data_IF_607370838106
#
_entry.id   IF_607370838106
#
_cell.length_a   1.000
_cell.length_b   1.000
_cell.length_c   1.000
_cell.angle_alpha   90.00
_cell.angle_beta   90.00
_cell.angle_gamma   90.00
#
_symmetry.space_group_name_H-M   'P 1'
#
loop_
_entity.id
_entity.type
_entity.pdbx_description
1 polymer ?
#
# COMPACT_ATOMS: atom_id res chain seq x y z
N UNK A 1 0.00 29.22 38.48
CA UNK A 1 1.37 29.30 37.18
C UNK A 1 1.14 27.64 36.55
N UNK A 2 0.71 27.59 35.42
CA UNK A 2 0.40 26.67 34.69
C UNK A 2 2.21 25.79 34.74
N UNK A 3 2.29 25.09 34.90
CA UNK A 3 3.59 24.18 34.37
C UNK A 3 3.98 24.57 33.00
N UNK A 4 5.68 24.77 33.07
CA UNK A 4 5.80 24.64 32.06
C UNK A 4 6.04 22.95 31.18
N UNK A 5 5.41 23.01 30.02
CA UNK A 5 6.10 21.91 28.95
C UNK A 5 7.23 21.12 29.11
N UNK A 6 6.92 19.93 29.71
CA UNK A 6 8.27 19.39 29.55
C UNK A 6 9.02 19.13 28.08
N UNK A 7 9.94 20.16 28.47
CA UNK A 7 10.61 20.03 27.03
C UNK A 7 10.99 18.25 26.44
N UNK A 8 10.61 18.06 24.91
CA UNK A 8 10.74 16.78 24.63
C UNK A 8 12.11 16.15 24.39
N UNK A 9 12.95 17.12 23.97
CA UNK A 9 14.08 16.97 24.20
C UNK A 9 15.06 16.68 25.64
N UNK A 10 14.45 17.04 26.48
CA UNK A 10 15.45 17.24 27.71
C UNK A 10 14.70 16.01 28.61
N UNK A 11 13.28 15.84 28.09
CA UNK A 11 13.00 14.16 28.33
C UNK A 11 13.34 13.16 27.86
N UNK A 12 13.64 13.02 26.56
CA UNK A 12 14.47 12.05 25.63
C UNK A 12 15.20 12.01 25.76
N UNK A 13 16.33 12.57 26.43
CA UNK A 13 17.79 12.80 27.06
C UNK A 13 17.57 12.11 28.55
N UNK A 14 16.59 12.17 29.20
CA UNK A 14 16.55 12.00 30.79
C UNK A 14 16.14 10.47 30.59
N UNK A 15 15.25 10.50 29.76
CA UNK A 15 14.97 8.83 29.28
C UNK A 15 15.98 8.10 28.94
N UNK A 16 16.86 8.35 27.87
CA UNK A 16 18.10 8.13 27.51
C UNK A 16 19.15 7.49 28.36
N UNK A 17 19.16 8.20 29.18
CA UNK A 17 20.44 8.06 30.76
C UNK A 17 19.89 6.94 31.53
N UNK A 18 18.57 7.05 31.55
CA UNK A 18 17.87 5.87 32.63
C UNK A 18 17.55 4.39 32.05
N UNK A 19 17.68 4.05 30.69
CA UNK A 19 17.23 3.36 30.30
C UNK A 19 18.18 1.93 30.37
N UNK A 20 18.14 1.05 30.30
CA UNK A 20 19.36 -0.19 30.78
C UNK A 20 20.37 -0.18 29.25
N UNK A 21 21.92 0.13 29.74
CA UNK A 21 22.64 0.25 28.58
C UNK A 21 22.64 1.24 28.41
N UNK A 22 23.93 1.38 27.01
CA UNK A 22 24.15 2.82 26.96
C UNK A 22 23.18 3.49 25.62
N UNK A 23 22.25 4.29 25.69
CA UNK A 23 21.02 4.69 25.04
C UNK A 23 21.71 6.27 24.59
N UNK A 24 21.49 6.57 23.60
CA UNK A 24 22.00 8.23 22.66
C UNK A 24 20.33 8.76 22.49
N UNK A 25 20.18 9.93 22.45
CA UNK A 25 19.55 11.15 22.17
C UNK A 25 19.61 11.89 21.01
N UNK A 26 18.73 11.76 20.54
CA UNK A 26 18.61 12.39 19.19
C UNK A 26 17.54 13.54 18.82
N UNK A 27 17.18 14.43 18.92
CA UNK A 27 16.09 15.44 18.82
C UNK A 27 16.25 15.80 17.38
N UNK A 28 14.86 15.47 16.70
CA UNK A 28 14.78 16.07 15.52
C UNK A 28 13.22 17.70 15.85
N UNK A 29 13.81 18.69 15.04
CA UNK A 29 11.92 19.72 14.84
C UNK A 29 11.77 19.26 13.30
N UNK A 30 10.70 18.96 12.92
CA UNK A 30 10.46 18.69 11.71
C UNK A 30 9.74 20.41 11.41
N UNK A 31 10.39 21.29 10.21
CA UNK A 31 10.16 22.15 9.40
C UNK A 31 9.51 21.81 8.24
N UNK A 32 8.81 20.97 7.72
CA UNK A 32 8.33 20.74 6.95
C UNK A 32 7.10 19.57 7.13
N UNK A 33 6.01 19.21 6.74
CA UNK A 33 4.60 18.42 7.03
C UNK A 33 5.74 17.03 6.72
N UNK A 34 5.91 17.29 5.18
CA UNK A 34 6.64 15.70 5.07
C UNK A 34 7.88 15.19 5.67
N UNK A 35 8.60 16.37 6.27
CA UNK A 35 10.00 16.15 7.40
C UNK A 35 9.14 14.88 8.70
N UNK A 36 7.64 14.38 8.53
CA UNK A 36 7.35 12.91 9.64
C UNK A 36 7.53 11.72 8.89
N UNK A 37 7.27 11.73 7.47
CA UNK A 37 7.15 10.73 7.03
C UNK A 37 8.20 9.86 7.05
N UNK A 38 9.18 9.83 7.50
CA UNK A 38 10.50 8.92 7.82
C UNK A 38 9.83 7.88 9.12
N UNK A 39 9.31 9.10 9.74
CA UNK A 39 8.83 8.20 11.09
C UNK A 39 8.04 7.91 10.98
N UNK A 40 6.72 7.85 10.53
CA UNK A 40 5.72 7.01 9.86
C UNK A 40 6.22 5.31 9.25
N UNK A 41 6.93 5.78 8.65
CA UNK A 41 7.46 4.42 7.77
C UNK A 41 8.24 3.77 8.85
N UNK A 42 9.00 3.96 9.55
CA UNK A 42 10.05 3.40 10.59
C UNK A 42 9.13 2.99 11.74
N UNK A 43 7.85 3.81 12.42
CA UNK A 43 7.06 3.17 13.80
C UNK A 43 6.88 1.66 13.55
N UNK A 44 7.57 1.16 14.33
CA UNK A 44 6.97 -0.47 14.43
C UNK A 44 5.84 -0.46 15.41
N UNK A 45 4.76 -0.42 14.97
CA UNK A 45 3.54 0.20 15.71
C UNK A 45 2.49 -0.07 15.13
N UNK A 46 1.12 -0.82 15.90
CA UNK A 46 -0.08 -1.12 14.67
C UNK A 46 -1.09 -0.22 16.27
N UNK A 47 -0.87 0.49 17.27
CA UNK A 47 -1.41 0.63 17.52
C UNK A 47 -1.35 2.45 17.88
N UNK A 48 -0.90 2.73 18.98
CA UNK A 48 -1.47 4.54 19.86
C UNK A 48 -0.55 5.67 19.03
N UNK A 49 0.40 4.98 18.53
CA UNK A 49 1.61 6.04 18.01
C UNK A 49 1.70 5.74 16.76
N UNK A 50 1.35 4.69 15.86
CA UNK A 50 0.83 4.48 14.80
C UNK A 50 -0.17 5.55 14.17
N UNK A 51 -1.27 5.39 14.77
CA UNK A 51 -2.32 6.47 14.78
C UNK A 51 -1.97 8.14 15.23
N UNK A 52 -1.07 8.02 16.43
CA UNK A 52 -0.69 9.59 16.40
C UNK A 52 0.26 10.26 15.55
N UNK A 53 1.04 9.09 14.66
CA UNK A 53 1.68 9.45 13.15
C UNK A 53 1.30 10.07 12.30
N UNK A 54 0.20 9.55 12.16
CA UNK A 54 -0.67 9.20 10.91
C UNK A 54 -1.71 10.30 10.64
N UNK A 55 -2.23 10.71 11.92
CA UNK A 55 -3.50 11.69 11.95
C UNK A 55 -3.08 13.08 12.42
N UNK A 56 -1.85 13.25 13.33
CA UNK A 56 -1.11 14.77 13.72
C UNK A 56 -0.14 14.96 12.88
N UNK A 57 -0.25 16.37 12.67
CA UNK A 57 1.05 16.66 12.50
C UNK A 57 2.32 17.28 13.56
N UNK A 58 3.13 16.54 13.78
CA UNK A 58 4.33 16.32 14.99
C UNK A 58 4.81 17.31 14.33
N UNK A 59 5.36 18.30 15.39
CA UNK A 59 6.06 19.46 15.00
C UNK A 59 7.25 19.14 15.53
N UNK A 60 7.62 17.78 15.73
CA UNK A 60 9.25 17.60 16.65
C UNK A 60 9.19 15.60 17.27
N UNK A 61 9.96 15.34 16.93
CA UNK A 61 10.49 14.10 17.52
C UNK A 61 11.63 13.69 18.34
N UNK A 62 12.55 12.82 18.74
CA UNK A 62 13.88 12.16 19.83
C UNK A 62 13.59 11.02 19.11
N UNK A 63 14.84 10.40 18.67
CA UNK A 63 15.18 9.21 18.77
C UNK A 63 15.68 8.80 19.72
N UNK A 64 16.05 7.61 19.96
CA UNK A 64 16.56 7.18 21.26
C UNK A 64 17.27 5.82 20.76
N UNK A 65 18.62 5.85 20.44
CA UNK A 65 19.86 4.77 19.74
C UNK A 65 20.56 4.07 20.76
N UNK A 66 19.81 2.43 21.06
CA UNK A 66 20.23 1.74 22.15
C UNK A 66 21.52 0.28 22.00
N UNK A 67 22.57 0.46 22.54
CA UNK A 67 23.62 -0.60 22.35
C UNK A 67 23.58 -1.57 21.44
N UNK A 68 22.68 -2.42 20.90
CA UNK A 68 22.49 -3.36 20.26
C UNK A 68 21.72 -3.11 18.95
N UNK A 69 21.43 -1.89 18.34
CA UNK A 69 21.05 -1.94 17.10
C UNK A 69 19.50 -1.19 17.60
N UNK A 70 18.80 -1.10 18.37
CA UNK A 70 17.43 -0.77 19.07
C UNK A 70 17.47 0.69 18.79
N UNK A 71 16.08 0.86 17.92
CA UNK A 71 15.81 2.31 18.19
C UNK A 71 14.38 2.33 18.53
N UNK A 72 14.35 4.11 19.51
CA UNK A 72 12.99 3.92 19.65
C UNK A 72 12.63 5.74 19.38
N UNK A 73 11.51 5.42 19.13
CA UNK A 73 10.82 7.14 19.39
C UNK A 73 10.14 7.86 20.08
N UNK A 74 10.27 8.80 20.43
CA UNK A 74 9.45 9.90 21.37
C UNK A 74 8.93 10.97 20.99
N UNK A 75 7.90 11.27 21.29
CA UNK A 75 6.64 11.78 20.26
C UNK A 75 5.84 12.82 21.83
N UNK A 76 5.53 13.86 21.73
CA UNK A 76 4.30 14.56 22.37
C UNK A 76 3.19 13.25 22.45
N UNK A 77 2.38 13.41 23.04
CA UNK A 77 1.02 12.50 23.02
C UNK A 77 -0.06 13.75 22.35
N UNK A 78 -0.73 13.68 21.44
CA UNK A 78 -1.23 14.28 20.87
C UNK A 78 -2.81 14.79 21.40
N UNK A 79 -2.97 16.49 22.21
CA UNK A 79 -4.22 16.12 23.13
C UNK A 79 -3.32 15.87 24.49
N UNK A 80 -2.42 15.81 25.14
CA UNK A 80 -1.95 15.66 26.30
C UNK A 80 -0.40 16.04 26.43
N UNK A 81 -0.70 17.89 27.25
CA UNK A 81 0.86 18.22 27.34
C UNK A 81 1.88 17.75 27.85
N UNK A 82 1.59 16.69 29.18
CA UNK A 82 2.45 16.47 29.98
C UNK A 82 2.45 14.66 29.74
N UNK A 83 2.19 14.03 28.53
CA UNK A 83 2.37 12.85 28.22
C UNK A 83 2.73 12.66 27.09
N UNK A 84 4.36 11.64 26.79
CA UNK A 84 4.75 11.20 25.72
C UNK A 84 4.46 9.95 25.11
N UNK A 85 4.65 9.90 23.65
CA UNK A 85 4.00 8.08 23.43
C UNK A 85 6.10 7.84 22.93
N UNK A 86 6.29 6.94 23.47
CA UNK A 86 7.53 6.10 22.82
C UNK A 86 6.93 4.65 22.49
N UNK A 87 7.95 4.63 21.27
CA UNK A 87 7.24 3.38 20.57
C UNK A 87 8.71 2.83 19.65
N UNK A 88 8.87 1.11 19.49
CA UNK A 88 10.15 1.04 18.45
C UNK A 88 9.83 1.30 17.24
N UNK A 89 11.23 1.53 16.87
CA UNK A 89 11.53 2.04 14.90
C UNK A 89 12.06 0.79 14.95
N UNK A 90 11.97 0.20 13.45
CA UNK A 90 12.71 -0.71 12.66
C UNK A 90 13.66 -0.24 12.44
N UNK A 91 14.62 -1.63 12.75
CA UNK A 91 16.25 -0.74 12.80
C UNK A 91 16.76 -0.96 11.57
N UNK A 92 17.68 -0.34 11.28
CA UNK A 92 18.39 0.38 9.94
C UNK A 92 19.11 -0.77 9.08
N UNK A 93 19.47 -2.07 9.27
CA UNK A 93 19.79 -3.44 9.28
C UNK A 93 19.86 -3.84 8.07
N UNK A 94 19.81 -3.07 6.99
CA UNK A 94 19.41 -3.71 5.61
C UNK A 94 18.22 -4.55 5.94
N UNK A 95 17.31 -4.68 5.96
CA UNK A 95 16.23 -5.43 6.43
C UNK A 95 14.92 -5.52 5.02
N UNK A 96 14.89 -6.40 4.54
CA UNK A 96 13.64 -6.72 3.54
C UNK A 96 12.25 -6.83 3.94
N UNK A 97 11.44 -6.50 3.42
CA UNK A 97 10.13 -6.18 3.88
C UNK A 97 9.52 -7.30 4.23
N UNK A 98 10.09 -8.28 3.58
CA UNK A 98 9.59 -9.91 3.71
C UNK A 98 9.62 -10.53 4.94
N UNK A 99 10.79 -10.29 5.64
CA UNK A 99 11.82 -10.68 6.81
C UNK A 99 10.59 -10.33 8.31
N UNK A 100 10.06 -9.40 7.86
CA UNK A 100 8.54 -8.84 9.39
C UNK A 100 7.30 -9.96 8.92
N UNK A 101 7.74 -10.17 8.32
CA UNK A 101 6.09 -11.18 8.00
C UNK A 101 6.02 -12.50 9.16
N UNK A 102 4.93 -12.49 10.13
CA UNK A 102 4.62 -13.09 10.46
C UNK A 102 5.78 -12.41 12.00
N UNK A 103 6.39 -11.51 12.16
CA UNK A 103 6.39 -11.50 13.52
C UNK A 103 5.84 -10.09 14.12
N UNK A 104 5.57 -10.61 15.52
CA UNK A 104 4.65 -9.81 15.95
C UNK A 104 4.86 -8.32 16.29
N UNK A 105 4.26 -6.95 16.32
CA UNK A 105 4.85 -6.02 16.26
C UNK A 105 4.80 -5.41 17.93
N UNK A 106 5.88 -5.16 18.40
CA UNK A 106 6.16 -4.88 19.86
C UNK A 106 5.68 -3.86 20.58
N UNK A 107 4.87 -2.69 19.73
CA UNK A 107 3.91 -1.93 19.88
C UNK A 107 4.55 -0.83 20.73
N UNK A 108 3.99 0.51 21.20
CA UNK A 108 4.52 1.60 21.59
C UNK A 108 3.28 1.78 23.03
N UNK A 109 3.96 2.50 23.71
CA UNK A 109 3.44 2.33 25.21
C UNK A 109 3.30 4.28 25.06
N UNK A 110 2.17 4.56 26.42
CA UNK A 110 2.02 6.05 26.95
C UNK A 110 2.65 6.24 27.97
N UNK A 111 3.56 7.37 28.31
CA UNK A 111 4.08 7.44 29.21
C UNK A 111 3.92 8.98 30.35
N UNK A 112 4.32 9.23 31.36
CA UNK A 112 3.96 10.54 31.80
C UNK A 112 5.42 11.14 32.03
N UNK A 113 5.04 12.40 31.80
CA UNK A 113 6.56 13.35 32.07
C UNK A 113 7.25 12.97 32.87
N UNK A 114 7.50 11.96 34.13
CA UNK A 114 8.91 11.51 34.80
C UNK A 114 9.72 10.59 34.05
N UNK A 115 10.43 11.09 33.87
CA UNK A 115 11.67 9.86 33.08
C UNK A 115 12.42 8.60 33.77
N UNK A 116 12.09 8.79 35.18
CA UNK A 116 12.28 7.71 35.97
C UNK A 116 11.31 6.74 35.61
N UNK A 117 10.11 7.06 35.84
CA UNK A 117 8.94 6.14 35.65
C UNK A 117 8.57 5.85 34.26
N UNK A 118 8.89 6.40 33.36
CA UNK A 118 9.08 6.40 32.00
C UNK A 118 9.87 5.43 31.75
N UNK A 119 11.17 5.29 32.18
CA UNK A 119 12.49 4.54 31.99
C UNK A 119 12.01 3.09 32.44
N UNK A 120 11.60 2.81 33.74
CA UNK A 120 10.69 1.76 33.94
C UNK A 120 9.77 1.03 33.42
N UNK A 121 8.41 1.57 33.47
CA UNK A 121 7.77 1.33 31.90
C UNK A 121 8.15 1.12 30.52
N UNK A 122 9.38 1.51 30.04
CA UNK A 122 9.76 1.65 28.82
C UNK A 122 10.51 0.28 28.86
N UNK A 123 11.53 -0.31 29.73
CA UNK A 123 11.83 -0.97 30.30
C UNK A 123 11.56 -2.88 30.53
N UNK A 124 10.44 -2.41 30.99
CA UNK A 124 9.23 -3.93 31.67
C UNK A 124 8.62 -4.08 30.47
N UNK A 125 7.92 -3.29 29.80
CA UNK A 125 7.04 -3.10 29.02
C UNK A 125 6.91 -2.79 26.92
N UNK A 126 8.57 -2.37 26.80
CA UNK A 126 8.38 -2.54 25.65
C UNK A 126 9.73 -2.64 25.06
N UNK A 127 10.70 -2.82 25.85
CA UNK A 127 12.47 -3.35 25.56
C UNK A 127 11.83 -4.97 25.07
N UNK A 128 11.27 -5.58 26.20
CA UNK A 128 11.48 -7.11 25.77
C UNK A 128 10.59 -7.65 25.10
N UNK A 129 9.43 -7.47 24.15
CA UNK A 129 9.04 -6.94 23.31
C UNK A 129 9.96 -6.66 21.77
N UNK A 130 10.21 -5.54 22.25
CA UNK A 130 10.93 -5.07 21.03
C UNK A 130 12.39 -5.96 20.51
N UNK A 131 13.09 -6.34 21.70
CA UNK A 131 14.24 -7.78 21.56
C UNK A 131 13.53 -9.13 21.21
N UNK A 132 12.32 -9.39 21.14
CA UNK A 132 12.00 -10.86 20.54
C UNK A 132 11.46 -10.30 19.52
N UNK A 133 11.09 -9.53 19.28
CA UNK A 133 10.85 -9.25 17.51
C UNK A 133 11.93 -8.65 16.55
N UNK A 134 12.80 -7.98 17.39
CA UNK A 134 14.43 -7.81 16.80
C UNK A 134 15.13 -9.14 16.33
N UNK A 135 15.26 -9.91 17.12
CA UNK A 135 15.30 -11.77 17.08
C UNK A 135 14.83 -12.65 15.93
N UNK A 136 13.25 -12.37 16.13
CA UNK A 136 12.85 -12.86 15.29
C UNK A 136 12.61 -12.30 13.84
N UNK A 137 13.14 -11.20 13.50
CA UNK A 137 13.26 -10.54 12.10
C UNK A 137 14.74 -11.13 11.44
N UNK A 138 15.34 -11.09 12.53
CA UNK A 138 17.04 -11.26 12.27
C UNK A 138 17.08 -12.99 12.13
N UNK A 139 16.49 -13.63 13.12
CA UNK A 139 16.44 -14.93 12.38
C UNK A 139 15.50 -15.30 10.59
N UNK A 140 14.40 -14.32 10.36
CA UNK A 140 14.02 -14.70 9.17
C UNK A 140 15.13 -13.94 8.11
N UNK A 141 15.82 -13.33 8.41
CA UNK A 141 16.63 -13.04 7.65
C UNK A 141 17.82 -13.63 7.57
N UNK A 142 18.41 -14.73 8.49
CA UNK A 142 18.83 -15.33 8.46
C UNK A 142 18.83 -16.84 7.63
N UNK A 143 17.02 -17.36 7.39
CA UNK A 143 16.84 -18.56 6.99
C UNK A 143 15.84 -18.19 5.69
N UNK A 144 16.11 -16.73 5.71
CA UNK A 144 14.77 -16.32 4.25
C UNK A 144 15.61 -14.82 3.46
N UNK A 145 16.87 -15.37 3.46
CA UNK A 145 17.71 -14.11 3.07
C UNK A 145 17.29 -13.26 1.62
N UNK A 146 16.53 -13.78 0.83
CA UNK A 146 15.47 -13.36 -0.74
C UNK A 146 14.15 -13.44 0.03
N UNK A 147 13.51 -12.37 -1.16
CA UNK A 147 11.65 -13.33 -0.81
C UNK A 147 11.55 -14.10 -0.91
N UNK A 148 10.36 -15.03 -0.71
CA UNK A 148 9.84 -16.16 -1.40
C UNK A 148 9.39 -16.29 -2.94
N UNK A 149 9.94 -16.21 -3.78
CA UNK A 149 9.63 -16.24 -5.17
C UNK A 149 8.58 -17.06 -5.52
N UNK A 150 7.48 -16.67 -5.80
CA UNK A 150 6.37 -17.48 -6.48
C UNK A 150 7.27 -18.47 -7.52
N UNK A 151 7.43 -19.73 -7.63
CA UNK A 151 7.75 -20.57 -8.80
C UNK A 151 7.05 -19.76 -10.17
N UNK A 152 7.54 -19.58 -11.19
CA UNK A 152 7.07 -19.27 -12.81
C UNK A 152 6.80 -19.88 -13.40
N UNK A 153 5.05 -19.29 -13.55
CA UNK A 153 4.16 -19.82 -14.01
C UNK A 153 4.57 -20.76 -15.13
N UNK A 154 4.28 -21.89 -15.19
CA UNK A 154 4.63 -23.21 -16.20
C UNK A 154 4.96 -22.34 -17.60
N UNK A 155 5.91 -22.91 -18.12
CA UNK A 155 5.78 -22.38 -19.72
C UNK A 155 4.71 -23.20 -20.17
N UNK A 156 3.91 -22.15 -20.88
CA UNK A 156 2.96 -22.74 -22.14
C UNK A 156 3.49 -22.69 -23.41
N UNK A 157 2.88 -23.93 -24.28
CA UNK A 157 3.47 -24.23 -25.60
C UNK A 157 2.70 -23.37 -26.12
N UNK A 158 2.00 -22.84 -26.57
CA UNK A 158 1.52 -21.84 -26.99
C UNK A 158 0.82 -20.28 -26.28
N UNK A 159 0.20 -19.63 -27.02
CA UNK A 159 -0.24 -18.45 -26.04
C UNK A 159 -1.23 -17.35 -27.14
N UNK A 160 -2.30 -17.33 -26.60
CA UNK A 160 -3.61 -16.48 -27.14
C UNK A 160 -3.51 -15.41 -26.80
N UNK A 161 -3.68 -14.59 -27.66
CA UNK A 161 -3.41 -12.75 -27.16
C UNK A 161 -4.59 -11.74 -28.06
N UNK A 162 -5.70 -11.35 -26.87
CA UNK A 162 -6.78 -11.04 -27.06
C UNK A 162 -6.21 -9.62 -26.85
N UNK A 163 -6.93 -8.12 -28.01
CA UNK A 163 -6.78 -7.13 -27.73
C UNK A 163 -8.18 -6.48 -27.41
N UNK A 164 -8.21 -5.74 -26.61
CA UNK A 164 -8.95 -4.78 -26.15
C UNK A 164 -8.90 -3.45 -27.15
N UNK A 165 -9.78 -2.81 -27.93
CA UNK A 165 -9.84 -1.92 -28.33
C UNK A 165 -10.45 -0.71 -28.10
N UNK A 166 -10.83 0.54 -28.37
CA UNK A 166 -11.25 1.79 -27.79
C UNK A 166 -12.72 1.69 -28.18
N UNK A 167 -13.41 0.51 -28.83
CA UNK A 167 -14.98 0.77 -28.85
C UNK A 167 -15.18 -0.34 -27.38
N UNK A 168 -14.68 -0.80 -27.00
CA UNK A 168 -14.40 -1.60 -26.09
C UNK A 168 -14.60 -3.31 -26.13
N UNK A 169 -14.77 -3.58 -27.44
CA UNK A 169 -14.57 -4.97 -28.19
C UNK A 169 -12.97 -5.57 -27.92
N UNK A 170 -13.08 -7.12 -27.61
CA UNK A 170 -12.10 -7.76 -27.64
C UNK A 170 -11.81 -8.52 -29.12
N UNK A 171 -10.63 -8.17 -29.75
CA UNK A 171 -10.26 -9.33 -30.63
C UNK A 171 -9.19 -10.29 -30.52
N UNK A 172 -9.25 -11.39 -31.15
CA UNK A 172 -7.92 -12.66 -31.48
C UNK A 172 -8.25 -12.50 -32.73
N UNK A 173 -7.24 -12.19 -33.91
CA UNK A 173 -7.01 -12.34 -35.03
C UNK A 173 -7.09 -14.28 -35.63
N UNK A 174 -7.63 -14.25 -36.63
CA UNK A 174 -8.31 -16.41 -36.34
C UNK A 174 -6.83 -16.97 -36.47
N UNK A 175 -5.89 -16.02 -37.72
CA UNK A 175 -4.51 -16.77 -37.32
C UNK A 175 -3.93 -16.79 -36.66
N UNK A 176 -4.17 -16.32 -35.87
CA UNK A 176 -3.46 -16.28 -34.34
C UNK A 176 -3.99 -17.37 -33.17
N UNK A 177 -5.38 -18.21 -33.84
CA UNK A 177 -5.76 -18.42 -32.78
C UNK A 177 -5.25 -19.93 -32.81
N UNK A 178 -4.70 -20.48 -31.79
CA UNK A 178 -4.52 -22.17 -31.96
C UNK A 178 -5.86 -22.39 -31.83
N UNK A 179 -5.86 -23.77 -32.64
CA UNK A 179 -7.37 -24.74 -33.22
C UNK A 179 -8.02 -24.93 -32.21
N UNK A 180 -7.31 -25.58 -30.93
CA UNK A 180 -7.71 -26.16 -30.15
C UNK A 180 -8.79 -24.87 -28.69
N UNK A 181 -8.04 -23.66 -29.26
CA UNK A 181 -8.84 -22.66 -28.88
C UNK A 181 -10.00 -21.59 -28.78
N UNK A 182 -10.65 -22.70 -30.19
CA UNK A 182 -11.53 -21.97 -30.76
C UNK A 182 -12.71 -22.00 -29.91
N UNK A 183 -12.73 -23.47 -29.89
CA UNK A 183 -14.05 -23.93 -29.24
C UNK A 183 -14.46 -23.41 -28.28
N UNK A 184 -12.87 -22.90 -27.12
CA UNK A 184 -13.25 -22.28 -25.56
C UNK A 184 -13.81 -21.24 -25.76
N UNK A 185 -13.56 -20.36 -27.25
CA UNK A 185 -13.87 -19.13 -27.69
C UNK A 185 -15.39 -18.85 -27.83
N UNK A 186 -15.83 -19.77 -29.06
CA UNK A 186 -17.02 -20.18 -28.84
C UNK A 186 -18.19 -20.47 -27.71
N UNK A 187 -17.58 -21.23 -26.92
CA UNK A 187 -18.26 -21.33 -25.67
C UNK A 187 -18.46 -20.11 -24.54
N UNK A 188 -17.53 -19.56 -24.67
CA UNK A 188 -17.67 -19.06 -23.51
C UNK A 188 -17.99 -16.80 -24.53
N UNK A 189 -18.99 -16.95 -25.47
CA UNK A 189 -19.17 -15.84 -26.43
C UNK A 189 -18.47 -15.40 -27.41
N UNK A 190 -17.36 -15.79 -27.89
CA UNK A 190 -17.00 -15.26 -29.25
C UNK A 190 -17.72 -14.98 -29.84
N UNK A 191 -17.41 -14.49 -30.81
CA UNK A 191 -18.07 -15.04 -32.62
C UNK A 191 -16.76 -14.84 -32.99
N UNK A 192 -16.62 -15.16 -34.30
CA UNK A 192 -16.04 -15.16 -35.27
C UNK A 192 -16.75 -14.59 -36.43
N UNK A 193 -16.56 -13.70 -37.22
CA UNK A 193 -16.45 -12.64 -38.18
C UNK A 193 -15.45 -12.47 -39.31
N UNK A 194 -15.92 -13.35 -40.21
CA UNK A 194 -15.10 -13.76 -41.76
C UNK A 194 -14.86 -12.54 -42.57
N UNK A 195 -15.71 -11.74 -41.98
CA UNK A 195 -15.03 -10.35 -43.25
C UNK A 195 -13.85 -9.60 -42.62
N UNK A 196 -13.91 -9.87 -41.03
CA UNK A 196 -13.15 -8.99 -40.27
C UNK A 196 -11.65 -10.33 -39.75
N UNK A 197 -11.71 -11.80 -40.36
CA UNK A 197 -10.64 -12.85 -40.15
C UNK A 197 -10.55 -13.01 -38.94
N UNK A 198 -11.21 -12.61 -37.49
CA UNK A 198 -11.60 -12.04 -36.26
C UNK A 198 -12.20 -12.89 -35.45
N UNK A 199 -12.18 -13.77 -34.20
CA UNK A 199 -13.25 -13.88 -33.11
C UNK A 199 -13.34 -12.19 -32.01
N UNK A 200 -14.36 -11.98 -32.16
CA UNK A 200 -14.88 -10.90 -30.98
C UNK A 200 -15.78 -11.13 -29.67
N UNK A 201 -14.95 -10.67 -28.53
CA UNK A 201 -15.95 -10.27 -27.47
C UNK A 201 -16.65 -8.96 -27.46
N UNK A 202 -18.39 -9.10 -27.46
CA UNK A 202 -18.90 -7.97 -27.86
C UNK A 202 -18.83 -7.16 -26.62
N UNK A 203 -18.94 -5.56 -27.02
CA UNK A 203 -18.66 -5.04 -25.28
C UNK A 203 -20.17 -5.02 -24.60
N UNK A 204 -21.27 -5.17 -25.50
CA UNK A 204 -22.83 -5.04 -24.90
C UNK A 204 -22.54 -6.06 -23.92
N UNK A 205 -21.67 -7.01 -23.66
CA UNK A 205 -21.35 -7.67 -22.46
C UNK A 205 -21.17 -6.86 -20.65
N UNK A 206 -20.81 -5.94 -21.06
CA UNK A 206 -20.06 -5.05 -20.16
C UNK A 206 -18.65 -5.13 -19.52
N UNK A 207 -18.07 -4.42 -18.98
CA UNK A 207 -16.79 -4.76 -18.44
C UNK A 207 -16.56 -6.02 -17.59
N UNK A 208 -17.48 -5.99 -16.75
CA UNK A 208 -17.80 -7.12 -15.59
C UNK A 208 -18.04 -8.50 -16.34
N UNK A 209 -18.93 -8.76 -17.17
CA UNK A 209 -19.28 -9.49 -18.09
C UNK A 209 -17.72 -10.14 -19.23
N UNK A 210 -17.54 -9.48 -19.59
CA UNK A 210 -16.40 -9.85 -20.51
C UNK A 210 -15.04 -10.22 -19.71
N UNK A 211 -14.91 -9.78 -18.60
CA UNK A 211 -13.72 -10.13 -17.66
C UNK A 211 -13.84 -11.51 -16.77
N UNK A 212 -15.40 -11.62 -16.99
CA UNK A 212 -16.00 -13.44 -16.30
C UNK A 212 -15.47 -14.20 -17.30
N UNK A 213 -15.90 -14.16 -18.81
CA UNK A 213 -15.42 -15.09 -20.07
C UNK A 213 -14.10 -14.77 -20.23
N UNK A 214 -13.28 -13.77 -19.79
CA UNK A 214 -11.75 -14.19 -20.44
C UNK A 214 -11.10 -14.98 -19.59
N UNK A 215 -11.84 -15.09 -18.11
CA UNK A 215 -11.06 -15.97 -16.92
C UNK A 215 -11.55 -16.91 -17.39
N UNK A 216 -13.43 -17.32 -17.86
CA UNK A 216 -13.04 -18.73 -18.21
C UNK A 216 -12.90 -19.49 -19.44
N UNK A 217 -12.00 -18.96 -20.24
CA UNK A 217 -12.00 -19.03 -21.30
C UNK A 217 -10.13 -19.01 -20.77
N UNK A 218 -9.21 -18.26 -19.92
CA UNK A 218 -7.64 -18.32 -19.44
C UNK A 218 -8.03 -19.96 -18.82
N UNK A 219 -8.74 -20.06 -18.15
CA UNK A 219 -9.36 -21.50 -17.01
C UNK A 219 -9.14 -22.94 -18.01
N UNK A 220 -10.40 -22.50 -18.66
CA UNK A 220 -10.25 -23.55 -19.71
C UNK A 220 -9.05 -23.97 -20.91
N UNK A 221 -8.37 -23.00 -21.20
CA UNK A 221 -7.11 -23.16 -22.30
C UNK A 221 -5.83 -23.28 -21.39
N UNK A 222 -6.05 -23.21 -20.16
CA UNK A 222 -4.76 -23.73 -19.37
C UNK A 222 -4.56 -25.38 -19.42
N UNK A 223 -5.51 -26.08 -19.18
CA UNK A 223 -5.78 -27.68 -18.72
C UNK A 223 -4.96 -27.60 -20.44
N UNK A 224 -5.17 -26.77 -21.51
CA UNK A 224 -4.52 -26.96 -22.99
C UNK A 224 -2.89 -26.84 -22.80
N UNK A 225 -2.53 -25.99 -21.64
CA UNK A 225 -1.23 -25.28 -22.23
C UNK A 225 -1.25 -24.70 -22.90
N UNK A 226 -2.38 -23.74 -23.05
CA UNK A 226 -2.48 -22.64 -24.02
C UNK A 226 -2.61 -21.01 -22.66
N UNK A 227 -1.81 -20.59 -22.84
CA UNK A 227 -1.76 -19.14 -22.22
C UNK A 227 -2.55 -18.11 -22.65
N UNK A 228 -3.42 -16.79 -21.98
CA UNK A 228 -4.09 -15.44 -22.67
C UNK A 228 -3.00 -14.91 -22.27
N UNK A 229 -3.02 -14.19 -22.95
CA UNK A 229 -2.59 -12.79 -23.00
C UNK A 229 -3.07 -11.50 -22.97
N UNK A 230 -3.94 -10.43 -22.35
CA UNK A 230 -4.69 -9.44 -22.86
C UNK A 230 -3.84 -8.13 -23.11
N UNK A 231 -3.80 -7.70 -24.59
CA UNK A 231 -3.30 -6.43 -24.66
C UNK A 231 -4.13 -4.99 -24.76
N UNK A 232 -3.90 -3.75 -24.68
CA UNK A 232 -5.08 -3.00 -24.65
C UNK A 232 -4.57 -2.08 -25.86
N UNK A 233 -4.79 -1.72 -27.04
CA UNK A 233 -4.50 -0.70 -27.92
C UNK A 233 -5.35 1.15 -27.15
N UNK A 234 -4.56 1.80 -27.39
CA UNK A 234 -4.63 2.86 -26.40
C UNK A 234 -5.12 3.61 -28.46
N UNK A 235 -6.43 4.49 -27.70
CA UNK A 235 -6.92 5.19 -28.71
C UNK A 235 -5.94 5.77 -29.36
N UNK A 236 -5.81 6.76 -30.81
CA UNK A 236 -4.98 7.16 -31.20
C UNK A 236 -4.64 8.14 -30.99
N UNK A 237 -3.75 9.41 -31.06
CA UNK A 237 -3.42 10.55 -30.20
C UNK A 237 -4.40 11.51 -31.35
N UNK A 238 -5.67 12.03 -30.86
CA UNK A 238 -6.71 13.00 -32.08
C UNK A 238 -7.71 12.49 -31.49
N UNK A 239 -8.57 11.65 -31.11
CA UNK A 239 -10.15 11.32 -30.44
C UNK A 239 -10.27 11.96 -29.71
N UNK A 240 -10.48 13.36 -29.63
CA UNK A 240 -11.36 14.27 -28.55
C UNK A 240 -12.57 13.72 -28.62
N UNK A 241 -13.35 13.45 -27.31
CA UNK A 241 -14.76 13.28 -27.05
C UNK A 241 -15.00 14.58 -27.80
N UNK A 242 -16.30 14.13 -28.74
CA UNK A 242 -17.06 15.68 -29.11
C UNK A 242 -17.79 16.01 -27.85
N UNK A 243 -17.36 17.30 -27.54
CA UNK A 243 -18.56 17.75 -26.14
C UNK A 243 -19.84 17.88 -27.02
N UNK A 244 -20.78 17.17 -26.58
CA UNK A 244 -22.39 17.37 -27.26
C UNK A 244 -22.42 18.60 -27.04
N UNK A 245 -22.22 19.76 -27.41
CA UNK A 245 -22.58 21.26 -26.92
C UNK A 245 -24.03 20.96 -27.37
N UNK A 246 -25.57 20.42 -26.65
CA UNK A 246 -26.71 21.00 -26.85
C UNK A 246 -26.98 22.51 -27.08
N UNK A 247 -27.51 22.48 -28.24
CA UNK A 247 -27.55 23.83 -28.62
C UNK A 247 -28.79 24.79 -27.60
N UNK A 248 -28.72 25.36 -27.03
CA UNK A 248 -30.02 25.62 -25.94
C UNK A 248 -30.49 26.55 -27.13
N UNK A 249 -31.80 26.14 -27.12
CA UNK A 249 -33.11 26.52 -27.64
C UNK A 249 -33.30 28.22 -27.28
N UNK A 250 -33.60 29.14 -28.51
CA UNK A 250 -33.68 30.33 -27.58
C UNK A 250 -35.41 30.60 -27.15
N UNK A 251 -35.48 31.42 -25.93
CA UNK A 251 -36.18 31.65 -25.29
C UNK A 251 -37.95 31.85 -25.33
N UNK A 252 -38.95 31.12 -24.99
CA UNK A 252 -40.11 31.58 -24.41
C UNK A 252 -40.13 32.77 -23.80
N UNK A 253 -40.87 34.08 -25.07
CA UNK A 253 -41.28 34.99 -23.52
C UNK A 253 -42.45 34.99 -23.02
N UNK A 254 -42.39 35.65 -21.63
CA UNK A 254 -43.85 35.47 -21.05
C UNK A 254 -44.77 35.80 -21.38
N UNK A 255 -45.97 35.51 -21.08
CA UNK A 255 -47.23 35.92 -21.60
C UNK A 255 -48.24 36.02 -20.13
N UNK A 256 -48.26 38.10 -19.90
CA UNK A 256 -49.00 38.11 -18.81
C UNK A 256 -50.83 37.85 -18.73
N UNK A 257 -51.11 36.67 -18.23
CA UNK A 257 -52.45 37.23 -18.13
C UNK A 257 -52.81 38.19 -17.13
N UNK A 258 -53.85 38.67 -17.51
CA UNK A 258 -54.49 40.00 -16.56
C UNK A 258 -55.84 39.24 -16.13
N UNK A 259 -56.23 39.20 -15.09
CA UNK A 259 -58.20 38.90 -14.76
C UNK A 259 -58.63 37.69 -15.59
#
# INVERSE_FOLDING_TARGET
>A
MPASRADLASFADALAARLPGHWHSAYRQHVEYSDQFPLGEEVWDVGHVHWAVDVFVLGHDAQLSGPNGQRLCVIDRPLYRDQFLVAPLTPDEGLKPHHFTGVEEPNGIKVGNDPLRAAVAVSRRVLPRYRSALAAVRHNRQVRPEPPLRPAPPEVDQVLTLTRYADGVLRAPYTTVPAEARDALYIHGFQYLPHQGAFLLPAAYGAAGQALRIQAVAQQLAAHGIGVNLRHTPPPPGAAPALNTRAALPGSTPVTHRR
#
